data_IF_845268641093
#
_entry.id   IF_845268641093
#
_cell.length_a   1.000
_cell.length_b   1.000
_cell.length_c   1.000
_cell.angle_alpha   90.00
_cell.angle_beta   90.00
_cell.angle_gamma   90.00
#
_symmetry.space_group_name_H-M   'P 1'
#
loop_
_entity.id
_entity.type
_entity.pdbx_description
1 polymer ?
#
# COMPACT_ATOMS: atom_id res chain seq x y z
N UNK A 1 -1.11 -2.38 -10.92
CA UNK A 1 -0.55 -3.14 -11.36
C UNK A 1 0.46 -4.11 -11.08
N UNK A 2 1.91 -3.09 -10.85
CA UNK A 2 2.54 -4.02 -10.64
C UNK A 2 2.82 -4.13 -9.04
N UNK A 3 2.04 -3.58 -7.87
CA UNK A 3 2.02 -3.88 -6.57
C UNK A 3 1.12 -4.99 -6.69
N UNK A 4 -0.17 -5.58 -7.54
CA UNK A 4 -0.58 -6.81 -7.75
C UNK A 4 0.57 -8.18 -7.98
N UNK A 5 1.35 -8.04 -8.97
CA UNK A 5 2.52 -8.69 -9.40
C UNK A 5 3.72 -8.83 -8.43
N UNK A 6 3.73 -8.15 -7.35
CA UNK A 6 4.81 -8.10 -6.48
C UNK A 6 4.64 -8.24 -5.25
N UNK A 7 3.46 -8.32 -4.88
CA UNK A 7 3.18 -8.01 -3.37
C UNK A 7 1.85 -9.33 -3.29
N UNK A 8 1.07 -9.51 -4.32
CA UNK A 8 0.02 -10.54 -3.58
C UNK A 8 -0.21 -11.68 -4.66
N UNK A 9 0.58 -11.97 -6.21
CA UNK A 9 0.39 -13.04 -6.82
C UNK A 9 1.52 -13.97 -6.75
N UNK A 10 1.14 -14.92 -6.17
CA UNK A 10 2.01 -16.52 -6.25
C UNK A 10 1.84 -16.97 -7.47
N UNK A 11 0.79 -16.33 -8.38
CA UNK A 11 0.98 -17.35 -9.96
C UNK A 11 -0.15 -16.13 -10.61
N UNK A 12 0.77 -15.68 -11.65
CA UNK A 12 0.40 -14.83 -12.78
C UNK A 12 0.35 -15.25 -14.05
N UNK A 13 -1.24 -14.80 -14.28
CA UNK A 13 -1.74 -15.38 -15.54
C UNK A 13 -1.61 -13.90 -16.45
N UNK A 14 -0.31 -14.28 -17.78
CA UNK A 14 -0.62 -13.15 -18.84
C UNK A 14 -1.58 -12.58 -19.36
N UNK A 15 -2.84 -13.44 -19.18
CA UNK A 15 -4.15 -12.92 -20.08
C UNK A 15 -4.89 -11.92 -19.05
N UNK A 16 -4.77 -12.64 -18.04
CA UNK A 16 -5.69 -11.58 -16.95
C UNK A 16 -4.73 -10.20 -16.70
N UNK A 17 -3.43 -10.29 -16.74
CA UNK A 17 -2.79 -9.20 -16.61
C UNK A 17 -2.90 -7.96 -17.31
N UNK A 18 -3.18 -8.51 -19.02
CA UNK A 18 -3.22 -7.70 -20.04
C UNK A 18 -4.75 -7.03 -19.84
N UNK A 19 -6.05 -8.15 -19.81
CA UNK A 19 -6.97 -7.38 -19.84
C UNK A 19 -7.06 -6.19 -18.31
N UNK A 20 -7.01 -6.83 -17.23
CA UNK A 20 -6.68 -5.48 -16.40
C UNK A 20 -5.61 -4.93 -16.56
N UNK A 21 -4.76 -4.75 -17.31
CA UNK A 21 -4.07 -3.39 -17.64
C UNK A 21 -4.90 -2.08 -18.65
N UNK A 22 -5.35 -3.10 -19.87
CA UNK A 22 -7.04 -2.36 -20.79
C UNK A 22 -7.49 -1.95 -20.42
N UNK A 23 -8.41 -2.60 -19.20
CA UNK A 23 -9.64 -1.85 -18.23
C UNK A 23 -9.18 -0.77 -17.78
N UNK A 24 -7.94 -1.00 -17.08
CA UNK A 24 -7.72 0.24 -16.12
C UNK A 24 -6.91 1.67 -17.21
N UNK A 25 -6.53 1.41 -18.90
CA UNK A 25 -6.42 2.45 -19.59
C UNK A 25 -7.36 2.94 -19.97
N UNK A 26 -8.50 1.80 -20.15
CA UNK A 26 -9.91 2.75 -20.86
C UNK A 26 -10.57 3.04 -19.79
N UNK A 27 -10.32 2.97 -18.47
CA UNK A 27 -11.38 3.24 -17.22
C UNK A 27 -10.76 4.92 -16.74
N UNK A 28 -9.09 5.14 -17.26
CA UNK A 28 -8.60 6.36 -17.07
C UNK A 28 -8.90 7.39 -17.84
N UNK A 29 -9.13 6.49 -19.68
CA UNK A 29 -9.09 7.56 -20.53
C UNK A 29 -10.77 7.94 -20.65
N UNK A 30 -11.48 7.15 -20.06
CA UNK A 30 -13.07 7.23 -19.91
C UNK A 30 -12.92 8.34 -19.13
N UNK A 31 -12.18 8.52 -17.74
CA UNK A 31 -12.54 9.57 -16.56
C UNK A 31 -12.16 10.80 -16.83
N UNK A 32 -10.89 10.63 -17.61
CA UNK A 32 -10.36 12.24 -18.15
C UNK A 32 -11.35 12.79 -19.21
N UNK A 33 -11.67 11.90 -20.47
CA UNK A 33 -12.66 12.57 -21.19
C UNK A 33 -13.85 13.41 -20.64
N UNK A 34 -14.42 12.67 -19.33
CA UNK A 34 -15.53 13.17 -18.72
C UNK A 34 -15.46 14.35 -17.89
N UNK A 35 -13.63 14.31 -17.18
CA UNK A 35 -13.50 15.65 -16.73
C UNK A 35 -12.61 16.92 -17.83
N UNK A 36 -13.23 16.37 -19.02
CA UNK A 36 -12.86 17.52 -20.14
C UNK A 36 -11.04 18.49 -20.00
N UNK A 37 -10.14 17.14 -18.80
CA UNK A 37 -8.92 17.54 -19.01
C UNK A 37 -8.25 16.52 -19.65
N UNK A 38 -8.07 16.23 -20.68
CA UNK A 38 -6.87 15.35 -21.70
C UNK A 38 -5.34 15.97 -21.08
N UNK A 39 -5.24 16.71 -20.37
CA UNK A 39 -3.63 17.08 -19.97
C UNK A 39 -3.25 16.63 -18.96
N UNK A 40 -4.24 15.96 -17.96
CA UNK A 40 -3.89 15.86 -16.59
C UNK A 40 -3.68 14.46 -16.53
N UNK A 41 -2.68 13.82 -17.08
CA UNK A 41 -2.01 12.52 -16.70
C UNK A 41 -0.94 12.62 -15.86
N UNK A 42 -1.21 12.78 -14.48
CA UNK A 42 -0.37 12.14 -13.66
C UNK A 42 0.55 13.07 -12.73
N UNK A 43 0.23 14.53 -13.02
CA UNK A 43 1.08 14.95 -12.03
C UNK A 43 0.45 15.77 -10.81
N UNK A 44 0.41 15.07 -9.61
CA UNK A 44 0.61 15.60 -8.45
C UNK A 44 1.76 16.67 -8.65
N UNK A 45 1.52 17.96 -8.80
CA UNK A 45 3.16 18.90 -8.74
C UNK A 45 3.29 18.72 -7.16
N UNK A 46 4.27 18.28 -7.15
CA UNK A 46 5.08 18.63 -5.27
C UNK A 46 5.90 19.82 -5.58
N UNK A 47 5.65 20.59 -4.49
CA UNK A 47 6.55 21.35 -3.82
C UNK A 47 6.48 22.77 -4.95
N UNK A 48 6.96 24.01 -4.74
CA UNK A 48 7.46 24.84 -4.90
C UNK A 48 8.84 24.59 -6.65
N UNK A 49 7.52 24.64 -7.69
CA UNK A 49 8.29 24.52 -8.67
C UNK A 49 9.27 26.12 -8.16
N UNK A 50 10.49 25.91 -7.99
CA UNK A 50 11.86 27.58 -9.06
C UNK A 50 11.18 26.95 -10.55
N UNK A 51 10.64 28.26 -11.08
CA UNK A 51 10.06 28.41 -12.17
C UNK A 51 11.55 27.73 -12.86
N UNK A 52 10.73 26.73 -13.93
CA UNK A 52 11.52 26.44 -15.26
C UNK A 52 11.99 27.56 -15.70
N UNK A 53 12.99 28.50 -15.35
CA UNK A 53 13.74 29.25 -16.55
C UNK A 53 15.13 27.93 -17.22
N UNK A 54 14.77 27.22 -17.89
CA UNK A 54 15.62 26.62 -18.61
C UNK A 54 16.90 28.21 -19.29
N UNK A 55 17.71 28.13 -18.90
CA UNK A 55 18.95 29.02 -19.39
C UNK A 55 19.72 29.63 -18.37
N UNK A 56 20.55 29.29 -18.14
CA UNK A 56 22.17 29.81 -17.32
C UNK A 56 22.88 28.72 -17.10
N UNK A 57 24.21 27.67 -18.00
CA UNK A 57 25.10 27.00 -17.07
C UNK A 57 25.87 28.08 -16.24
N UNK A 58 25.32 27.13 -14.96
CA UNK A 58 26.21 27.29 -13.48
C UNK A 58 26.65 25.81 -12.81
N UNK A 59 27.97 25.23 -13.68
CA UNK A 59 28.32 23.93 -13.36
C UNK A 59 28.42 24.17 -11.47
N UNK A 60 28.58 24.81 -10.81
CA UNK A 60 28.84 25.38 -9.31
C UNK A 60 27.37 25.39 -8.52
N UNK A 61 26.11 25.64 -9.23
CA UNK A 61 25.23 25.58 -8.34
C UNK A 61 24.27 24.31 -8.36
N UNK A 62 24.60 23.51 -9.41
CA UNK A 62 24.35 21.95 -9.58
C UNK A 62 25.17 21.24 -8.32
N UNK A 63 26.35 21.38 -8.37
CA UNK A 63 27.67 20.59 -7.62
C UNK A 63 26.95 20.55 -6.26
N UNK A 64 27.23 22.08 -5.91
CA UNK A 64 26.05 22.69 -4.60
C UNK A 64 25.00 21.93 -3.69
N UNK A 65 24.05 21.81 -5.21
CA UNK A 65 22.64 20.70 -5.09
C UNK A 65 22.91 19.49 -4.45
N UNK A 66 23.99 18.89 -5.60
CA UNK A 66 24.29 17.78 -5.31
C UNK A 66 24.54 17.42 -3.87
N UNK A 67 25.84 18.42 -2.99
CA UNK A 67 26.58 18.00 -1.92
C UNK A 67 25.30 18.12 -1.16
N UNK A 68 24.40 19.25 -1.11
CA UNK A 68 23.41 19.73 0.20
C UNK A 68 22.54 17.81 0.22
N UNK A 69 22.45 17.64 -0.98
CA UNK A 69 21.61 16.09 -0.97
C UNK A 69 22.30 15.04 -0.25
N UNK A 70 23.79 15.29 -0.47
CA UNK A 70 24.40 14.15 0.29
C UNK A 70 24.86 14.36 2.06
N UNK A 71 24.20 15.23 2.17
CA UNK A 71 24.69 15.52 3.83
C UNK A 71 23.21 15.08 4.52
N UNK A 72 21.76 14.68 3.52
CA UNK A 72 20.66 14.84 4.09
C UNK A 72 20.68 12.93 4.05
N UNK A 73 21.06 12.44 3.35
CA UNK A 73 21.47 10.82 3.53
C UNK A 73 21.39 10.26 4.87
N UNK A 74 21.92 10.46 6.04
CA UNK A 74 21.72 9.72 7.14
C UNK A 74 20.20 10.18 7.74
N UNK A 75 19.60 11.26 7.70
CA UNK A 75 18.35 11.53 8.00
C UNK A 75 17.41 11.25 7.11
N UNK A 76 17.22 10.39 5.86
CA UNK A 76 16.69 9.45 5.42
C UNK A 76 16.59 8.13 5.69
N UNK A 77 17.78 7.76 6.47
CA UNK A 77 18.52 6.34 7.24
C UNK A 77 17.30 6.68 8.30
N UNK A 78 17.16 7.58 8.79
CA UNK A 78 16.72 7.68 10.11
C UNK A 78 15.52 7.97 10.49
N UNK A 79 14.66 8.77 9.31
CA UNK A 79 13.24 8.07 8.89
C UNK A 79 13.12 6.70 8.41
N UNK A 80 13.83 6.19 7.50
CA UNK A 80 13.78 4.77 7.35
C UNK A 80 12.89 3.70 8.18
N UNK A 81 14.23 4.26 9.16
CA UNK A 81 14.05 3.19 10.61
C UNK A 81 12.90 3.50 11.38
N UNK A 82 12.87 4.76 11.43
CA UNK A 82 12.01 5.40 12.10
C UNK A 82 10.21 4.39 11.61
N UNK A 83 9.98 4.49 10.60
CA UNK A 83 8.97 4.56 9.93
C UNK A 83 8.56 2.53 9.70
N UNK A 84 9.69 2.12 9.39
CA UNK A 84 10.22 0.61 9.42
C UNK A 84 9.84 0.04 10.95
N UNK A 85 10.25 0.28 12.01
CA UNK A 85 9.78 0.37 13.29
C UNK A 85 8.14 0.10 13.31
N UNK A 86 7.59 1.44 12.96
CA UNK A 86 5.92 1.59 13.37
C UNK A 86 5.59 0.50 12.10
N UNK A 87 6.10 0.11 11.33
CA UNK A 87 5.08 -0.72 9.83
C UNK A 87 5.25 -2.03 10.73
N UNK A 88 6.60 -2.12 11.15
CA UNK A 88 6.68 -4.01 11.73
C UNK A 88 5.75 -3.98 13.16
N UNK A 89 6.01 -3.14 13.68
CA UNK A 89 4.52 -3.09 15.31
C UNK A 89 3.34 -3.36 14.26
N UNK A 90 3.06 -2.46 13.77
CA UNK A 90 1.35 -2.52 13.02
C UNK A 90 1.31 -4.20 12.61
N UNK A 91 2.28 -4.78 11.62
CA UNK A 91 1.53 -5.87 11.06
C UNK A 91 1.59 -6.80 12.37
N UNK A 92 2.67 -6.91 13.40
CA UNK A 92 2.33 -7.42 13.93
C UNK A 92 1.18 -7.57 15.25
N UNK A 93 0.85 -6.25 15.68
CA UNK A 93 -0.76 -6.06 16.23
C UNK A 93 -1.62 -6.28 15.30
N UNK A 94 -1.83 -6.09 14.28
CA UNK A 94 -2.35 -6.11 13.26
C UNK A 94 -2.66 -8.28 13.91
N UNK A 95 -2.37 -8.90 13.28
CA UNK A 95 -2.21 -10.06 13.22
C UNK A 95 -2.73 -10.52 14.23
N UNK A 96 -2.06 -10.25 15.35
CA UNK A 96 -2.19 -10.62 16.97
C UNK A 96 -3.78 -10.14 17.15
N UNK A 97 -4.51 -8.98 17.53
CA UNK A 97 -5.93 -8.28 16.91
C UNK A 97 -6.63 -9.29 16.23
N UNK A 98 -6.55 -9.57 14.87
CA UNK A 98 -7.37 -9.90 14.04
C UNK A 98 -7.46 -11.73 14.20
N UNK A 99 -6.46 -12.10 14.40
CA UNK A 99 -6.77 -13.68 15.29
C UNK A 99 -7.53 -13.56 16.69
N UNK A 100 -7.68 -12.88 17.82
CA UNK A 100 -8.39 -12.52 18.81
C UNK A 100 -9.69 -11.97 18.74
N UNK A 101 -9.78 -11.39 17.52
CA UNK A 101 -11.35 -11.17 16.70
C UNK A 101 -11.72 -11.99 16.24
N UNK A 102 -11.13 -13.09 15.53
CA UNK A 102 -11.63 -14.09 14.46
C UNK A 102 -12.58 -15.10 15.58
N UNK A 103 -11.51 -15.58 16.71
CA UNK A 103 -12.19 -16.62 17.43
C UNK A 103 -13.22 -15.81 18.50
N UNK A 104 -13.52 -14.62 18.63
CA UNK A 104 -14.33 -13.99 19.78
C UNK A 104 -16.35 -13.84 18.97
N UNK A 105 -15.22 -13.75 17.86
CA UNK A 105 -16.69 -13.36 16.52
C UNK A 105 -17.85 -14.06 15.84
N UNK A 106 -18.03 -15.13 16.00
CA UNK A 106 -18.62 -16.23 15.72
C UNK A 106 -19.76 -16.07 15.04
N UNK A 107 -20.90 -15.36 15.70
CA UNK A 107 -22.43 -14.38 15.50
C UNK A 107 -22.51 -13.57 14.77
N UNK A 108 -23.29 -13.69 13.78
CA UNK A 108 -23.22 -12.56 12.80
C UNK A 108 -23.86 -11.05 13.57
N UNK A 109 -24.96 -10.74 14.75
CA UNK A 109 -25.13 -9.93 15.46
C UNK A 109 -23.55 -9.01 16.21
N UNK A 110 -22.75 -10.11 16.74
CA UNK A 110 -21.82 -9.71 17.35
C UNK A 110 -20.88 -9.07 16.55
N UNK A 111 -20.74 -9.38 14.92
CA UNK A 111 -20.14 -8.44 14.14
C UNK A 111 -20.65 -7.40 13.66
N UNK A 112 -21.29 -7.29 13.50
CA UNK A 112 -22.77 -5.91 13.50
C UNK A 112 -22.30 -4.83 14.56
N UNK A 113 -22.55 -5.31 15.63
CA UNK A 113 -22.19 -4.60 17.05
C UNK A 113 -21.32 -3.96 16.72
N UNK A 114 -20.08 -4.89 16.84
CA UNK A 114 -18.63 -4.42 16.57
C UNK A 114 -18.45 -2.78 15.47
N UNK A 115 -19.02 -3.51 14.55
CA UNK A 115 -18.39 -2.57 13.15
C UNK A 115 -18.86 -1.05 13.96
N UNK A 116 -20.56 -1.22 14.51
CA UNK A 116 -21.15 -0.10 14.58
C UNK A 116 -20.82 0.79 15.62
N UNK A 117 -20.08 0.12 16.42
CA UNK A 117 -19.05 0.61 18.28
C UNK A 117 -17.90 1.35 17.40
N UNK A 118 -16.84 0.72 16.39
CA UNK A 118 -15.64 1.19 15.92
C UNK A 118 -16.08 2.34 15.33
N UNK A 119 -17.10 2.50 13.90
CA UNK A 119 -17.66 3.33 13.24
C UNK A 119 -18.18 4.87 14.42
N UNK A 120 -18.73 4.34 15.66
CA UNK A 120 -19.22 5.59 15.87
C UNK A 120 -17.97 6.04 16.84
N UNK A 121 -16.51 5.31 17.34
CA UNK A 121 -15.64 5.85 17.76
C UNK A 121 -14.57 6.49 17.14
N UNK A 122 -14.37 6.01 15.51
CA UNK A 122 -13.95 6.84 14.31
C UNK A 122 -14.65 8.30 14.07
N UNK A 123 -16.21 8.40 14.08
CA UNK A 123 -16.70 9.45 13.71
C UNK A 123 -16.90 10.52 15.36
N UNK A 124 -16.37 10.22 16.48
CA UNK A 124 -16.30 11.09 17.57
C UNK A 124 -14.92 11.58 17.86
N UNK A 125 -14.28 10.45 17.10
CA UNK A 125 -12.27 11.00 17.65
C UNK A 125 -12.12 11.94 15.98
N UNK A 126 -12.71 11.41 14.78
CA UNK A 126 -12.53 12.54 14.22
C UNK A 126 -13.45 14.17 13.81
N UNK A 127 -14.45 14.23 14.80
CA UNK A 127 -14.85 14.98 15.29
C UNK A 127 -14.26 16.19 16.36
N UNK A 128 -14.06 15.28 17.69
CA UNK A 128 -13.87 15.87 18.57
C UNK A 128 -11.97 16.52 18.56
N UNK A 129 -11.06 15.79 17.70
CA UNK A 129 -10.28 16.38 18.14
C UNK A 129 -9.99 17.85 17.05
N UNK A 130 -10.61 18.38 15.99
CA UNK A 130 -10.51 19.71 15.26
C UNK A 130 -10.96 20.50 16.60
N UNK A 131 -12.05 20.17 17.24
CA UNK A 131 -12.41 21.06 18.63
C UNK A 131 -11.55 21.28 19.61
N UNK A 132 -10.60 20.61 19.74
CA UNK A 132 -9.44 20.69 20.70
C UNK A 132 -7.68 21.29 20.15
N UNK A 133 -8.19 21.40 18.73
CA UNK A 133 -6.76 22.30 18.30
C UNK A 133 -7.32 23.25 17.46
N UNK A 134 -6.35 24.79 18.12
CA UNK A 134 -6.37 26.03 17.85
C UNK A 134 -6.37 26.18 16.35
N UNK A 135 -7.31 27.55 16.22
CA UNK A 135 -7.34 28.22 14.86
C UNK A 135 -5.72 28.36 14.04
N UNK A 136 -5.46 29.00 12.48
CA UNK A 136 -4.50 29.53 12.48
C UNK A 136 -5.01 30.27 11.60
N UNK A 137 -4.17 31.51 11.24
CA UNK A 137 -4.47 32.75 10.29
C UNK A 137 -3.87 31.81 8.78
N UNK A 138 -4.71 32.68 8.34
CA UNK A 138 -4.68 32.33 6.74
C UNK A 138 -2.97 32.92 6.52
N UNK A 139 -2.07 33.02 6.29
CA UNK A 139 -1.05 33.07 5.76
C UNK A 139 -1.41 33.17 4.35
N UNK A 140 -1.07 34.76 3.54
CA UNK A 140 -1.29 34.78 2.10
C UNK A 140 -0.68 33.90 1.19
N UNK A 141 -1.25 32.88 0.26
CA UNK A 141 -0.39 32.21 -0.70
C UNK A 141 -0.50 33.15 -1.64
N UNK A 142 -0.03 34.01 -1.94
CA UNK A 142 0.79 34.71 -3.11
C UNK A 142 1.17 33.64 -4.50
N UNK A 143 0.47 32.74 -5.24
CA UNK A 143 1.32 32.43 -5.78
C UNK A 143 0.78 31.04 -6.08
N UNK A 144 0.14 31.15 -7.66
CA UNK A 144 -0.67 29.55 -8.42
C UNK A 144 -1.46 28.48 -6.93
N UNK A 145 -1.93 28.57 -5.92
CA UNK A 145 -2.37 28.22 -4.63
C UNK A 145 -4.11 27.84 -4.93
N UNK A 146 -4.95 28.23 -5.54
CA UNK A 146 -6.48 27.92 -5.83
C UNK A 146 -6.68 26.72 -5.41
N UNK A 147 -6.26 25.95 -5.93
CA UNK A 147 -6.32 24.78 -5.14
C UNK A 147 -6.01 24.38 -3.97
N UNK A 148 -5.54 24.70 -2.91
CA UNK A 148 -5.16 24.52 -2.06
C UNK A 148 -6.14 25.40 -0.76
N UNK A 149 -6.47 27.24 -1.12
CA UNK A 149 -6.78 27.88 -0.52
C UNK A 149 -8.89 27.21 -0.44
N UNK A 150 -9.24 26.45 -1.83
CA UNK A 150 -11.02 25.77 -1.70
C UNK A 150 -11.20 24.63 -0.65
N UNK A 151 -9.57 24.30 -0.43
CA UNK A 151 -9.75 23.06 0.17
C UNK A 151 -9.95 23.52 1.90
N UNK A 152 -9.84 24.77 2.26
CA UNK A 152 -9.67 24.98 3.70
C UNK A 152 -10.73 25.18 4.96
N UNK A 153 -11.14 24.23 5.78
CA UNK A 153 -12.54 24.10 6.44
C UNK A 153 -12.42 25.18 7.77
N UNK A 154 -13.34 26.41 7.84
CA UNK A 154 -13.11 27.24 9.01
C UNK A 154 -14.43 26.12 9.86
N UNK A 155 -13.66 25.52 10.52
CA UNK A 155 -14.28 24.69 11.70
C UNK A 155 -14.34 25.49 13.06
N UNK A 156 -15.10 26.09 13.25
CA UNK A 156 -15.45 26.91 14.59
C UNK A 156 -14.55 28.38 14.74
N UNK A 157 -13.65 28.79 13.64
CA UNK A 157 -12.73 29.71 13.47
C UNK A 157 -13.36 30.88 13.26
N UNK A 158 -12.64 31.89 13.29
CA UNK A 158 -13.05 33.41 12.53
C UNK A 158 -13.34 33.84 10.89
N UNK A 159 -13.63 34.89 10.38
CA UNK A 159 -13.18 35.02 9.27
C UNK A 159 -11.64 35.22 8.73
N UNK A 160 -11.02 34.61 8.15
CA UNK A 160 -9.43 34.61 7.73
C UNK A 160 -8.66 33.88 8.34
N UNK A 161 -9.37 32.53 9.69
CA UNK A 161 -8.52 31.34 9.99
C UNK A 161 -9.33 30.19 9.40
N UNK A 162 -8.13 29.13 9.67
CA UNK A 162 -8.30 28.18 9.57
C UNK A 162 -8.18 27.18 10.49
N UNK A 163 -9.13 25.92 10.56
CA UNK A 163 -8.45 24.94 11.14
C UNK A 163 -7.95 23.48 10.61
N UNK A 164 -6.48 23.29 11.26
CA UNK A 164 -5.68 22.57 10.33
C UNK A 164 -6.22 20.90 10.08
N UNK A 165 -6.75 20.61 11.71
CA UNK A 165 -7.29 19.24 11.40
C UNK A 165 -8.46 19.25 11.27
N UNK A 166 -9.36 19.99 11.06
CA UNK A 166 -10.65 20.56 9.95
C UNK A 166 -10.71 20.02 8.74
N UNK A 167 -9.63 20.61 8.10
CA UNK A 167 -9.17 20.58 6.53
C UNK A 167 -8.58 19.39 6.29
N UNK A 168 -8.07 17.88 7.03
CA UNK A 168 -7.57 16.80 7.24
C UNK A 168 -8.68 15.90 7.21
N UNK A 169 -9.61 15.91 8.23
CA UNK A 169 -9.87 15.12 8.65
C UNK A 169 -11.93 15.35 7.58
N UNK A 170 -12.60 16.75 7.17
CA UNK A 170 -13.62 16.81 7.08
C UNK A 170 -13.59 17.15 5.43
N UNK A 171 -12.17 17.76 4.94
CA UNK A 171 -12.19 18.33 3.71
C UNK A 171 -12.03 16.86 2.63
N UNK A 172 -11.49 16.91 1.22
CA UNK A 172 -11.76 15.27 0.47
C UNK A 172 -10.28 15.18 0.63
N UNK A 173 -10.46 13.65 1.27
CA UNK A 173 -9.11 12.81 1.45
C UNK A 173 -7.68 13.07 0.30
N UNK A 174 -8.20 13.16 -1.15
CA UNK A 174 -7.07 13.23 -2.02
C UNK A 174 -6.45 14.81 -1.50
N UNK A 175 -7.53 15.90 -1.55
CA UNK A 175 -6.34 17.49 -1.21
C UNK A 175 -5.95 17.72 0.03
N UNK A 176 -6.88 17.02 0.93
CA UNK A 176 -5.68 16.58 2.17
C UNK A 176 -4.30 16.30 2.36
N UNK A 177 -4.08 15.54 1.31
CA UNK A 177 -2.97 14.54 1.08
C UNK A 177 -1.98 15.48 0.66
N UNK A 178 -2.29 15.70 -0.99
CA UNK A 178 -1.61 16.84 -1.42
C UNK A 178 -0.97 18.32 -0.69
N UNK A 179 -1.98 18.72 -0.28
CA UNK A 179 -2.00 19.79 0.99
C UNK A 179 -0.65 19.44 2.08
N UNK A 180 -0.37 17.98 2.74
CA UNK A 180 0.60 17.59 3.79
C UNK A 180 1.76 17.70 3.07
N UNK A 181 1.72 16.86 1.38
CA UNK A 181 2.93 17.03 0.99
C UNK A 181 3.70 17.96 0.37
N UNK A 182 2.49 18.95 0.02
CA UNK A 182 3.42 20.05 -0.84
C UNK A 182 3.81 21.71 0.33
N UNK A 183 2.54 21.39 1.45
CA UNK A 183 2.81 22.34 2.06
C UNK A 183 2.86 22.23 3.28
N UNK A 184 3.46 21.35 3.83
CA UNK A 184 3.89 20.95 5.15
C UNK A 184 4.01 21.86 6.52
N UNK A 185 4.80 22.91 5.84
CA UNK A 185 5.34 24.14 6.97
C UNK A 185 3.74 24.71 7.10
N UNK A 186 2.66 24.76 6.80
CA UNK A 186 1.54 25.42 6.80
C UNK A 186 0.54 24.98 8.34
N UNK A 187 1.15 23.68 9.30
CA UNK A 187 1.12 23.04 10.01
C UNK A 187 1.85 22.72 10.73
N UNK A 188 1.72 23.08 12.29
CA UNK A 188 2.06 22.62 13.63
C UNK A 188 2.73 21.53 13.39
N UNK A 189 4.16 20.97 14.02
CA UNK A 189 4.36 19.42 13.89
C UNK A 189 3.63 19.23 14.91
N UNK A 190 3.25 19.46 16.13
CA UNK A 190 2.38 18.71 16.73
C UNK A 190 1.37 18.30 16.43
N UNK A 191 0.55 18.94 15.42
CA UNK A 191 -0.56 18.69 14.51
C UNK A 191 -0.29 17.59 14.01
N UNK A 192 0.76 17.35 13.12
CA UNK A 192 0.63 16.55 12.04
C UNK A 192 1.88 14.85 13.13
N UNK A 193 2.05 14.94 13.80
CA UNK A 193 2.04 13.92 14.55
C UNK A 193 1.07 13.47 15.24
N UNK A 194 -0.18 14.17 15.66
CA UNK A 194 -1.30 13.98 16.19
C UNK A 194 -2.54 13.20 15.30
N UNK A 195 -2.08 13.84 14.05
CA UNK A 195 -2.89 13.60 12.98
C UNK A 195 -2.44 12.38 12.27
N UNK A 196 -1.19 11.89 12.24
CA UNK A 196 -0.18 10.59 12.51
C UNK A 196 -0.51 9.64 13.17
N UNK A 197 -0.18 9.68 14.27
CA UNK A 197 -0.49 8.81 15.18
C UNK A 197 -2.27 8.21 15.40
N UNK A 198 -3.00 9.20 14.96
CA UNK A 198 -4.77 9.31 15.21
C UNK A 198 -5.26 8.18 13.71
N UNK A 199 -4.62 8.63 12.94
CA UNK A 199 -4.77 7.81 11.63
C UNK A 199 -3.95 6.50 11.44
N UNK A 200 -3.38 6.25 12.12
CA UNK A 200 -1.97 4.86 12.87
C UNK A 200 -2.97 3.86 13.32
N UNK A 201 -3.52 4.57 14.45
CA UNK A 201 -4.46 3.57 15.47
C UNK A 201 -5.59 3.59 14.96
N UNK A 202 -6.45 4.06 14.38
CA UNK A 202 -7.78 4.28 13.31
C UNK A 202 -7.60 3.11 12.51
N UNK A 203 -6.90 3.73 11.61
CA UNK A 203 -6.50 2.11 10.57
C UNK A 203 -6.10 0.78 11.26
N UNK A 204 -5.81 1.05 11.97
CA UNK A 204 -5.08 -0.76 12.86
C UNK A 204 -6.40 -1.31 13.23
N UNK A 205 -7.48 -0.10 13.73
CA UNK A 205 -8.60 -0.76 14.50
C UNK A 205 -9.46 -1.17 13.01
N UNK A 206 -9.67 -0.23 12.17
CA UNK A 206 -10.60 -0.19 10.64
C UNK A 206 -10.36 -1.68 10.53
N UNK A 207 -8.90 -1.85 10.19
CA UNK A 207 -8.88 -2.91 9.39
C UNK A 207 -8.67 -4.24 10.00
N UNK A 208 -9.22 -4.34 11.13
CA UNK A 208 -9.15 -5.37 11.75
C UNK A 208 -11.04 -5.94 12.04
N UNK A 209 -11.54 -5.08 11.70
CA UNK A 209 -13.17 -5.31 11.21
C UNK A 209 -13.05 -6.10 10.06
N UNK A 210 -14.18 -6.78 10.06
CA UNK A 210 -15.10 -7.19 8.63
C UNK A 210 -15.39 -6.58 7.42
N UNK A 211 -15.54 -5.59 7.70
CA UNK A 211 -15.52 -4.03 6.80
C UNK A 211 -14.48 -4.21 5.35
N UNK A 212 -14.93 -4.45 3.83
CA UNK A 212 -14.16 -4.33 3.09
C UNK A 212 -13.34 -2.61 3.21
N UNK A 213 -11.83 -2.45 3.67
CA UNK A 213 -11.85 -0.90 3.68
C UNK A 213 -10.06 -1.13 3.21
N UNK A 214 -10.05 -0.08 2.71
CA UNK A 214 -8.56 0.38 1.98
C UNK A 214 -7.71 0.58 2.80
N UNK A 215 -6.29 0.19 2.50
CA UNK A 215 -5.09 0.44 3.36
C UNK A 215 -4.35 1.40 2.88
N UNK A 216 -4.50 1.75 1.86
CA UNK A 216 -3.55 2.69 1.15
C UNK A 216 -3.56 3.59 1.37
N UNK A 217 -4.77 4.97 1.03
CA UNK A 217 -5.55 5.86 1.90
C UNK A 217 -4.46 6.69 3.39
N UNK A 218 -4.31 5.38 4.23
CA UNK A 218 -4.62 6.20 5.59
C UNK A 218 -2.95 5.61 5.77
N UNK A 219 -2.46 5.00 5.08
CA UNK A 219 -0.89 5.03 4.97
C UNK A 219 -0.40 6.20 4.65
N UNK A 220 -0.78 6.32 2.82
CA UNK A 220 -0.25 7.66 2.82
C UNK A 220 -0.29 8.74 3.77
N UNK A 221 -2.13 9.21 4.58
CA UNK A 221 -1.31 10.14 5.51
C UNK A 221 -0.53 9.91 6.34
N UNK A 222 -0.62 8.71 7.16
CA UNK A 222 0.32 8.44 7.68
C UNK A 222 1.50 7.98 8.10
N UNK A 223 2.39 7.85 7.02
CA UNK A 223 3.69 8.66 6.26
C UNK A 223 3.95 9.82 5.73
N UNK A 224 3.03 10.77 5.58
CA UNK A 224 3.00 11.81 4.84
C UNK A 224 3.38 12.84 5.95
N UNK A 225 2.01 12.51 7.52
CA UNK A 225 2.59 13.43 8.58
C UNK A 225 3.39 13.22 8.98
N UNK A 226 3.81 11.96 9.44
CA UNK A 226 5.62 11.13 10.03
C UNK A 226 6.66 11.94 9.36
N UNK A 227 6.34 12.02 8.28
CA UNK A 227 7.79 12.83 7.30
C UNK A 227 7.45 14.16 7.06
N UNK A 228 6.77 14.54 7.10
CA UNK A 228 6.37 16.00 7.23
C UNK A 228 6.76 16.27 8.54
N UNK A 229 6.77 16.03 9.75
CA UNK A 229 6.61 16.33 11.05
C UNK A 229 8.06 16.19 10.89
N UNK A 230 8.65 15.47 10.78
CA UNK A 230 10.34 14.85 10.86
C UNK A 230 10.98 16.14 9.89
N UNK A 231 10.75 16.35 8.50
CA UNK A 231 10.89 17.37 7.77
C UNK A 231 11.35 18.69 8.58
N UNK A 232 9.94 19.07 9.36
CA UNK A 232 9.74 19.94 9.52
C UNK A 232 10.98 20.36 10.74
N UNK A 233 10.82 19.42 11.73
CA UNK A 233 11.88 19.41 12.71
C UNK A 233 13.11 19.15 12.35
N UNK A 234 13.41 18.91 11.20
CA UNK A 234 15.08 19.08 10.33
C UNK A 234 15.20 20.76 10.20
N UNK A 235 14.15 21.25 9.52
CA UNK A 235 14.40 22.54 9.54
C UNK A 235 14.71 23.04 10.46
N UNK A 236 13.62 23.44 11.59
CA UNK A 236 13.98 23.96 12.43
C UNK A 236 14.95 24.16 13.44
N UNK A 237 15.45 22.78 13.02
CA UNK A 237 16.59 22.60 14.60
C UNK A 237 18.25 22.27 13.66
N UNK A 238 18.17 21.98 12.55
CA UNK A 238 19.33 21.07 12.18
C UNK A 238 19.81 22.01 11.13
N UNK A 239 18.70 22.34 9.78
CA UNK A 239 19.65 23.05 8.32
C UNK A 239 17.91 23.53 8.20
N UNK A 240 17.90 24.51 8.27
CA UNK A 240 16.98 25.63 7.18
C UNK A 240 16.80 25.29 5.36
N UNK A 241 17.49 24.62 4.91
CA UNK A 241 17.48 24.36 3.81
C UNK A 241 17.10 23.14 3.22
N UNK A 242 16.58 22.36 4.55
CA UNK A 242 16.05 21.10 4.26
C UNK A 242 14.64 21.32 3.76
N UNK A 243 14.26 21.27 2.86
CA UNK A 243 12.79 20.61 2.40
C UNK A 243 11.74 19.75 2.71
N UNK A 244 10.90 20.14 3.39
CA UNK A 244 10.00 19.38 4.29
C UNK A 244 9.09 18.44 3.59
N UNK A 245 8.78 19.14 2.06
CA UNK A 245 7.60 18.33 1.36
C UNK A 245 8.55 16.91 0.96
N UNK A 246 9.94 16.96 0.66
CA UNK A 246 10.38 15.85 -0.02
C UNK A 246 10.77 14.97 1.57
N UNK A 247 10.52 15.24 2.56
CA UNK A 247 10.58 14.29 3.77
C UNK A 247 9.44 13.74 4.01
N UNK A 248 8.03 14.93 3.86
CA UNK A 248 6.56 13.69 3.70
C UNK A 248 6.84 12.94 2.62
N UNK A 249 7.34 12.90 1.27
CA UNK A 249 6.74 12.19 0.18
C UNK A 249 7.79 10.91 0.52
N UNK A 250 8.95 11.18 1.42
CA UNK A 250 10.08 10.13 1.57
C UNK A 250 9.31 9.20 3.03
N UNK A 251 8.61 9.85 4.18
CA UNK A 251 7.73 9.21 4.34
C UNK A 251 6.41 7.84 4.36
N UNK A 252 6.43 8.71 3.08
CA UNK A 252 5.07 7.55 2.41
C UNK A 252 5.53 6.38 1.96
N UNK A 253 6.61 6.89 1.31
CA UNK A 253 7.63 5.34 0.50
C UNK A 253 7.72 4.87 1.64
N UNK A 254 8.36 4.99 2.83
CA UNK A 254 8.84 4.25 3.70
C UNK A 254 7.49 3.40 4.76
N UNK A 255 6.25 4.43 4.86
CA UNK A 255 5.16 3.26 5.39
C UNK A 255 4.57 2.52 4.84
N UNK A 256 4.45 2.67 3.04
CA UNK A 256 4.18 2.25 2.17
C UNK A 256 4.52 0.35 2.37
N UNK A 257 6.28 0.95 2.06
CA UNK A 257 7.35 -0.76 1.63
C UNK A 257 6.71 -1.35 3.20
N UNK A 258 6.88 -0.55 4.55
CA UNK A 258 7.34 -1.06 6.06
C UNK A 258 5.79 -2.13 6.39
N UNK A 259 4.65 -1.79 6.25
CA UNK A 259 3.31 -2.24 6.25
C UNK A 259 2.93 -2.72 5.06
N UNK A 260 3.46 -2.84 3.58
CA UNK A 260 2.98 -3.67 2.25
C UNK A 260 4.02 -4.77 1.87
N UNK A 261 4.72 -4.40 2.48
CA UNK A 261 6.28 -5.10 2.14
C UNK A 261 7.00 -4.86 0.62
N UNK A 262 6.33 -4.02 -0.14
CA UNK A 262 6.37 -3.68 -1.87
C UNK A 262 7.28 -2.83 -1.46
N UNK A 263 8.03 -2.71 -2.06
CA UNK A 263 9.68 -2.08 -2.48
C UNK A 263 9.54 -1.63 -3.81
N UNK A 264 9.42 -2.05 -4.95
CA UNK A 264 10.06 -1.91 -6.13
C UNK A 264 7.90 -1.00 -7.03
N UNK A 265 7.31 -1.87 -6.28
CA UNK A 265 5.87 -1.01 -6.63
C UNK A 265 5.62 0.31 -6.22
N UNK A 266 5.97 0.52 -4.93
CA UNK A 266 5.91 1.63 -4.33
C UNK A 266 7.00 2.99 -4.79
N UNK A 267 8.29 2.55 -5.14
CA UNK A 267 8.99 3.47 -5.71
C UNK A 267 8.48 3.95 -7.38
N UNK A 268 7.96 2.89 -7.75
CA UNK A 268 7.18 3.07 -8.88
C UNK A 268 5.71 4.26 -9.11
N UNK A 269 5.21 3.82 -7.93
CA UNK A 269 4.16 4.47 -7.71
C UNK A 269 3.89 6.11 -7.18
N UNK A 270 4.88 6.11 -6.11
CA UNK A 270 5.76 7.62 -5.71
C UNK A 270 6.04 8.54 -7.31
N UNK A 271 7.36 7.93 -7.57
CA UNK A 271 7.88 8.57 -8.96
C UNK A 271 7.09 8.81 -10.16
N UNK A 272 6.27 8.25 -10.38
CA UNK A 272 4.93 8.34 -11.41
C UNK A 272 4.35 9.46 -10.53
N UNK A 273 3.58 9.32 -9.19
CA UNK A 273 3.07 10.20 -8.93
C UNK A 273 3.41 11.70 -8.81
N UNK A 274 4.80 12.14 -8.37
CA UNK A 274 5.31 13.51 -8.67
C UNK A 274 5.51 13.39 -9.74
N UNK A 275 6.03 12.64 -11.38
CA UNK A 275 6.55 13.07 -12.27
C UNK A 275 8.16 13.46 -12.33
N UNK A 276 8.59 13.62 -10.96
CA UNK A 276 10.08 13.84 -10.66
C UNK A 276 10.54 12.37 -10.69
N UNK A 277 12.22 12.51 -11.61
CA UNK A 277 13.26 11.60 -11.23
C UNK A 277 13.48 11.40 -10.10
N UNK A 278 14.26 12.94 -9.86
CA UNK A 278 15.03 13.34 -8.90
C UNK A 278 14.79 12.54 -7.37
N UNK A 279 13.29 12.22 -7.29
CA UNK A 279 13.12 11.78 -5.70
C UNK A 279 13.51 10.56 -6.13
N UNK A 280 13.67 9.54 -7.26
CA UNK A 280 14.07 7.98 -6.86
C UNK A 280 14.91 7.10 -6.15
N UNK A 281 16.16 8.35 -5.80
CA UNK A 281 17.30 7.65 -5.07
C UNK A 281 17.00 7.93 -3.81
N UNK A 282 16.41 9.09 -3.09
CA UNK A 282 15.94 8.91 -2.05
C UNK A 282 14.88 7.83 -1.37
N UNK A 283 13.99 7.93 -2.28
CA UNK A 283 12.94 7.21 -1.84
C UNK A 283 13.39 5.38 -2.03
N UNK A 284 14.03 5.36 -3.07
CA UNK A 284 14.93 3.52 -2.81
C UNK A 284 15.28 3.16 -1.64
N UNK A 285 16.42 4.21 -0.95
CA UNK A 285 16.90 4.09 0.28
C UNK A 285 16.07 3.81 1.19
N UNK A 286 15.51 5.00 1.57
CA UNK A 286 14.04 4.86 2.70
C UNK A 286 13.71 3.77 2.51
N UNK A 287 12.96 3.66 1.39
CA UNK A 287 11.93 2.11 1.62
C UNK A 287 12.85 0.59 1.78
N UNK A 288 14.18 0.56 0.88
CA UNK A 288 14.69 -0.49 1.40
C UNK A 288 15.22 -0.20 2.86
N UNK A 289 15.47 0.80 3.45
CA UNK A 289 15.82 0.46 4.93
C UNK A 289 14.69 0.30 6.17
N UNK A 290 13.35 0.64 5.94
CA UNK A 290 11.85 0.61 5.82
C UNK A 290 11.69 -0.56 6.03
N UNK A 291 11.92 -1.44 4.44
CA UNK A 291 11.55 -2.91 4.83
C UNK A 291 12.29 -3.38 5.60
N UNK A 292 13.73 -3.51 5.47
CA UNK A 292 14.49 -4.17 5.96
C UNK A 292 14.47 -3.75 7.70
N UNK A 293 14.16 -3.31 8.55
CA UNK A 293 13.80 -2.71 9.54
C UNK A 293 12.35 -3.72 10.33
N UNK A 294 11.74 -3.36 9.52
CA UNK A 294 9.77 -3.86 9.88
C UNK A 294 10.44 -5.55 9.51
N UNK A 295 10.97 -6.03 8.39
CA UNK A 295 11.22 -7.64 8.67
C UNK A 295 11.51 -8.03 9.43
N UNK A 296 12.67 -7.35 10.11
CA UNK A 296 13.57 -7.60 11.54
C UNK A 296 12.23 -7.91 12.82
N UNK A 297 11.40 -7.12 12.73
CA UNK A 297 10.44 -6.97 13.70
C UNK A 297 9.07 -8.00 13.63
N UNK A 298 9.02 -8.13 12.19
CA UNK A 298 7.79 -9.25 12.08
C UNK A 298 7.95 -9.59 10.55
N UNK A 299 8.04 -10.83 10.55
CA UNK A 299 8.88 -11.04 8.85
C UNK A 299 7.19 -10.90 7.58
N UNK A 300 5.90 -11.09 7.93
CA UNK A 300 5.42 -10.99 7.23
C UNK A 300 4.64 -9.38 7.28
N UNK A 301 4.10 -9.31 5.92
CA UNK A 301 3.39 -8.17 5.43
C UNK A 301 2.02 -8.27 5.79
N UNK A 302 1.21 -7.14 5.25
CA UNK A 302 -0.44 -7.36 5.69
C UNK A 302 -1.10 -8.13 5.38
N UNK A 303 -0.45 -7.77 3.93
CA UNK A 303 -1.73 -9.01 2.58
C UNK A 303 -0.82 -10.90 3.52
N UNK A 304 -0.17 -10.89 3.73
CA UNK A 304 0.41 -12.41 3.90
C UNK A 304 0.02 -12.52 5.07
N UNK A 305 0.32 -11.84 6.27
CA UNK A 305 -0.46 -11.87 7.12
C UNK A 305 -2.23 -12.39 7.21
N UNK A 306 -3.09 -11.53 6.40
CA UNK A 306 -4.22 -12.01 5.72
C UNK A 306 -4.52 -13.43 5.06
N UNK A 307 -3.55 -13.55 4.05
CA UNK A 307 -3.63 -14.97 3.63
C UNK A 307 -3.19 -15.99 4.28
N UNK A 308 -2.81 -16.04 5.87
CA UNK A 308 -1.77 -16.64 6.59
C UNK A 308 -3.67 -17.06 7.20
N UNK A 309 -3.94 -15.48 7.77
CA UNK A 309 -5.54 -15.52 8.39
C UNK A 309 -6.61 -16.56 7.88
N UNK A 310 -6.76 -16.21 6.86
CA UNK A 310 -7.81 -16.82 5.70
C UNK A 310 -7.72 -18.38 5.54
N UNK A 311 -6.52 -18.71 5.93
CA UNK A 311 -6.35 -19.93 5.65
C UNK A 311 -6.20 -20.48 3.86
N UNK A 312 -5.69 -19.59 3.09
CA UNK A 312 -5.46 -19.93 1.47
C UNK A 312 -4.66 -20.48 1.55
N UNK A 313 -4.37 -21.58 0.41
CA UNK A 313 -3.10 -21.93 -0.10
C UNK A 313 -1.97 -20.65 -0.77
N UNK A 314 -1.18 -20.43 0.11
CA UNK A 314 0.11 -19.80 -0.57
C UNK A 314 1.88 -20.20 -0.33
N UNK A 315 2.19 -20.26 -1.47
CA UNK A 315 3.18 -20.40 -1.68
C UNK A 315 4.70 -19.40 -1.37
N UNK A 316 5.47 -19.87 -0.35
CA UNK A 316 6.24 -18.66 0.36
C UNK A 316 7.19 -18.68 -0.93
N UNK A 317 7.58 -17.58 -0.90
CA UNK A 317 9.04 -17.12 -1.58
C UNK A 317 10.25 -17.42 -1.09
N UNK A 318 10.25 -17.52 0.17
CA UNK A 318 11.61 -18.19 0.89
C UNK A 318 11.11 -19.55 1.27
N UNK A 319 12.58 -20.61 1.22
CA UNK A 319 11.97 -21.82 1.54
C UNK A 319 12.27 -21.83 3.04
N UNK A 320 11.39 -22.68 3.36
CA UNK A 320 11.53 -23.48 4.57
C UNK A 320 12.53 -24.07 4.68
N UNK A 321 13.32 -24.40 5.71
CA UNK A 321 14.73 -25.49 5.74
C UNK A 321 14.37 -26.70 5.59
N UNK A 322 12.96 -27.05 6.17
CA UNK A 322 12.32 -28.25 6.06
C UNK A 322 11.70 -29.13 4.41
N UNK A 323 12.07 -27.92 3.62
CA UNK A 323 12.16 -28.54 1.95
C UNK A 323 12.86 -29.07 2.10
N UNK A 324 14.24 -28.94 2.17
CA UNK A 324 15.45 -29.57 1.71
C UNK A 324 15.84 -31.12 2.09
N UNK A 325 15.09 -31.47 2.99
CA UNK A 325 15.22 -33.06 3.89
C UNK A 325 14.04 -33.65 3.14
N UNK A 326 12.77 -33.00 1.87
CA UNK A 326 12.11 -33.93 1.47
C UNK A 326 11.99 -33.95 0.19
N UNK A 327 12.72 -35.62 -0.40
CA UNK A 327 12.56 -35.54 -1.98
C UNK A 327 10.93 -35.70 -2.23
N UNK A 328 10.42 -35.40 -4.01
CA UNK A 328 9.31 -35.85 -4.74
C UNK A 328 8.95 -37.03 -3.83
N UNK A 329 9.58 -37.88 -3.71
CA UNK A 329 9.09 -39.24 -3.43
C UNK A 329 8.11 -39.07 -2.05
N UNK A 330 8.77 -38.83 -1.01
CA UNK A 330 8.04 -38.17 0.25
C UNK A 330 6.77 -37.76 0.16
N UNK A 331 6.54 -37.24 -0.44
CA UNK A 331 5.84 -35.61 -0.66
C UNK A 331 4.62 -36.28 -2.35
N UNK A 332 4.72 -36.91 -2.63
CA UNK A 332 3.98 -37.61 -3.96
C UNK A 332 2.97 -38.57 -3.66
N UNK A 333 1.80 -38.51 -4.04
CA UNK A 333 0.66 -39.17 -3.97
C UNK A 333 1.43 -40.53 -4.61
N UNK A 334 1.46 -42.25 -3.93
CA UNK A 334 1.69 -42.86 -4.34
C UNK A 334 0.52 -44.06 -4.12
N UNK A 335 0.11 -44.81 -4.86
CA UNK A 335 -0.01 -44.98 -6.53
C UNK A 335 -0.52 -43.63 -7.23
N UNK A 336 -0.04 -43.19 -7.85
CA UNK A 336 -0.65 -42.20 -8.94
C UNK A 336 -2.07 -42.77 -9.60
N UNK A 337 -3.30 -42.15 -9.74
CA UNK A 337 -4.61 -42.59 -10.26
C UNK A 337 -3.90 -41.38 -11.60
N UNK A 338 -4.26 -43.17 -12.54
CA UNK A 338 -4.06 -42.73 -13.91
C UNK A 338 -5.01 -42.62 -14.85
N UNK A 339 -5.20 -42.25 -16.16
CA UNK A 339 -6.22 -42.78 -16.98
C UNK A 339 -5.30 -43.49 -18.54
N UNK A 340 -6.57 -43.66 -18.89
CA UNK A 340 -5.49 -45.08 -20.47
C UNK A 340 -6.36 -43.76 -21.42
N UNK A 341 -5.38 -43.85 -22.50
CA UNK A 341 -6.05 -43.56 -23.74
C UNK A 341 -7.56 -43.42 -24.03
N UNK A 342 -7.76 -44.61 -23.71
CA UNK A 342 -9.31 -45.02 -24.11
C UNK A 342 -9.92 -45.22 -22.57
N UNK A 343 -10.80 -44.55 -22.11
CA UNK A 343 -11.94 -44.70 -20.63
C UNK A 343 -13.10 -44.62 -20.92
N UNK A 344 -14.09 -45.40 -20.38
CA UNK A 344 -15.29 -44.95 -20.30
C UNK A 344 -16.00 -44.02 -19.48
N UNK A 345 -17.01 -43.42 -19.75
CA UNK A 345 -17.13 -42.38 -18.87
C UNK A 345 -17.75 -42.54 -17.56
N UNK A 346 -18.08 -43.90 -17.55
CA UNK A 346 -18.12 -43.91 -15.56
C UNK A 346 -17.17 -43.83 -15.38
N UNK A 347 -16.35 -44.88 -15.56
CA UNK A 347 -14.88 -44.63 -15.04
C UNK A 347 -14.31 -43.31 -15.07
N UNK A 348 -14.33 -42.15 -15.43
CA UNK A 348 -13.98 -40.96 -15.41
C UNK A 348 -14.83 -40.45 -14.14
N UNK A 349 -16.42 -40.40 -14.27
CA UNK A 349 -16.94 -40.22 -13.40
C UNK A 349 -16.65 -41.27 -11.70
N UNK A 350 -17.11 -42.00 -11.29
CA UNK A 350 -16.55 -43.00 -10.43
C UNK A 350 -15.12 -42.17 -9.61
N UNK A 351 -13.82 -42.28 -11.10
CA UNK A 351 -12.36 -41.65 -9.72
C UNK A 351 -12.73 -39.96 -9.61
N UNK A 352 -13.89 -38.96 -10.33
CA UNK A 352 -14.01 -38.14 -10.28
C UNK A 352 -14.53 -37.65 -8.59
N UNK A 353 -15.51 -38.84 -8.67
CA UNK A 353 -16.32 -38.62 -7.16
C UNK A 353 -15.56 -39.15 -6.29
N UNK A 354 -14.80 -40.01 -6.42
CA UNK A 354 -13.42 -40.87 -5.35
C UNK A 354 -12.49 -39.82 -4.79
N UNK A 355 -11.71 -39.20 -5.99
CA UNK A 355 -10.30 -38.57 -5.64
C UNK A 355 -11.21 -37.08 -5.28
N UNK A 356 -10.30 -35.72 -4.70
CA UNK A 356 -9.93 -34.48 -4.57
C UNK A 356 -8.78 -34.53 -5.88
N UNK A 357 -8.00 -35.33 -6.56
CA UNK A 357 -6.97 -34.95 -7.19
C UNK A 357 -7.11 -33.90 -8.66
N UNK A 358 -6.28 -32.80 -9.11
CA UNK A 358 -6.76 -31.83 -9.75
C UNK A 358 -6.52 -32.23 -11.09
N UNK A 359 -5.44 -32.71 -10.96
CA UNK A 359 -4.85 -33.27 -12.52
C UNK A 359 -4.94 -34.66 -12.67
N UNK A 360 -4.97 -35.64 -14.08
CA UNK A 360 -4.49 -37.04 -13.95
C UNK A 360 -3.51 -37.27 -15.23
N UNK A 361 -2.82 -38.50 -15.10
CA UNK A 361 -2.00 -38.25 -16.05
C UNK A 361 -2.07 -39.31 -16.82
N UNK A 362 -2.42 -39.44 -18.50
CA UNK A 362 -2.95 -40.04 -19.36
C UNK A 362 -1.44 -40.86 -19.72
N UNK A 363 -1.79 -42.29 -19.38
CA UNK A 363 -0.81 -43.30 -19.56
C UNK A 363 -1.03 -44.27 -20.94
N UNK A 364 -0.18 -44.33 -21.92
CA UNK A 364 -0.83 -45.42 -22.83
C UNK A 364 -1.10 -46.84 -22.22
N UNK A 365 -2.33 -47.38 -23.39
CA UNK A 365 -2.97 -48.85 -23.32
C UNK A 365 -1.88 -50.11 -22.24
N UNK A 366 -0.79 -49.74 -22.21
CA UNK A 366 0.34 -50.85 -21.82
C UNK A 366 0.48 -50.19 -20.75
N UNK A 367 0.64 -48.80 -19.81
CA UNK A 367 0.39 -48.49 -18.88
C UNK A 367 2.05 -47.97 -19.05
N UNK A 368 2.50 -47.83 -19.97
CA UNK A 368 4.17 -47.98 -19.56
C UNK A 368 4.44 -46.84 -20.14
N UNK A 369 4.01 -45.51 -20.95
CA UNK A 369 4.53 -44.08 -21.35
C UNK A 369 3.85 -43.01 -20.89
N UNK A 370 4.02 -42.31 -20.35
CA UNK A 370 3.08 -41.00 -19.74
C UNK A 370 3.06 -39.91 -21.56
N UNK A 371 1.09 -39.68 -21.79
CA UNK A 371 1.43 -39.19 -22.79
C UNK A 371 0.68 -37.87 -22.49
N UNK A 372 0.09 -37.43 -21.33
CA UNK A 372 -0.34 -36.29 -21.28
C UNK A 372 -0.75 -36.34 -19.64
N UNK A 373 -1.29 -35.21 -19.33
CA UNK A 373 -1.85 -34.56 -18.27
C UNK A 373 -3.59 -34.24 -18.79
N UNK A 374 -4.48 -34.64 -18.41
CA UNK A 374 -5.73 -34.32 -18.36
C UNK A 374 -6.11 -33.48 -17.05
N UNK A 375 -6.71 -32.16 -16.44
CA UNK A 375 -7.60 -31.61 -15.66
C UNK A 375 -8.88 -32.00 -15.35
N UNK A 376 -9.32 -32.17 -14.50
CA UNK A 376 -10.21 -32.51 -13.80
C UNK A 376 -11.29 -31.63 -14.41
N UNK A 377 -10.94 -30.03 -14.44
CA UNK A 377 -12.07 -29.29 -15.19
C UNK A 377 -12.46 -29.61 -16.73
N UNK A 378 -11.44 -30.45 -17.18
CA UNK A 378 -11.02 -30.79 -18.59
C UNK A 378 -12.28 -31.63 -18.90
N UNK A 379 -12.01 -32.57 -17.70
CA UNK A 379 -13.08 -33.89 -17.83
C UNK A 379 -14.41 -33.53 -17.63
N UNK A 380 -14.17 -32.61 -16.61
CA UNK A 380 -15.93 -32.10 -16.08
C UNK A 380 -16.69 -32.09 -17.37
N UNK A 381 -16.07 -30.66 -18.32
CA UNK A 381 -16.52 -30.36 -19.31
C UNK A 381 -17.07 -31.34 -20.62
N UNK A 382 -16.08 -32.13 -20.35
CA UNK A 382 -16.34 -33.32 -21.83
C UNK A 382 -17.81 -34.02 -20.94
N UNK A 383 -18.27 -34.69 -19.54
CA UNK A 383 -18.89 -35.14 -19.36
C UNK A 383 -19.95 -34.42 -19.35
N UNK A 384 -20.34 -32.86 -19.16
CA UNK A 384 -21.12 -32.23 -19.13
C UNK A 384 -21.73 -32.04 -20.74
N UNK A 385 -21.38 -31.75 -21.48
CA UNK A 385 -21.58 -31.97 -23.05
C UNK A 385 -21.90 -32.92 -23.55
#
# INVERSE_FOLDING_TARGET
>A
MLFILDDISTFFDKSMFLRILVANSVGTFCLALYRGDLSYYGAIQFGHGSNGESGGDNDEDEAADINSRFMEIPWWIVLGVFCGILGGVFCKIFGAIKKKIGKMNKTKTSKLWRITYISSINSIIMFALPLLMGCREIEGIEGNGQLAATAEQQFFCKEGETNQMATVFFGSRAKAIVRILSTPEQFYISSLVIVGMVFYVLMLYTNTTFIPSGLFTPIVITGATFGGAFGLFLKQYVDESVDPSSFALLGVGAMMASIQRSTVSTCVILVEGTGQMRVLLPVMIVVVVANYVAYLIHEDGIYEVLIKLKGYPYLMHDKTDCYDVFTVCDVMSTPPVVFQEKETALHLAEVLNSTPHNGFPVVDDRGRRFKGLIRRKQIVALIET
#
